data_IF_431977568821
#
_entry.id   IF_431977568821
#
_cell.length_a   1.000
_cell.length_b   1.000
_cell.length_c   1.000
_cell.angle_alpha   90.00
_cell.angle_beta   90.00
_cell.angle_gamma   90.00
#
_symmetry.space_group_name_H-M   'P 1'
#
loop_
_entity.id
_entity.type
_entity.pdbx_description
1 polymer ?
#
# COMPACT_ATOMS: atom_id res chain seq x y z
N UNK A 1 19.75 -13.14 1.26
CA UNK A 1 18.66 -12.28 1.40
C UNK A 1 18.15 -11.24 0.13
N UNK A 2 17.16 -10.90 -0.72
CA UNK A 2 17.27 -10.07 -2.14
C UNK A 2 17.90 -8.84 -1.86
N UNK A 3 17.89 -8.53 -1.27
CA UNK A 3 18.82 -7.24 -0.39
C UNK A 3 20.49 -7.45 -1.06
N UNK A 4 21.05 -8.35 -0.26
CA UNK A 4 22.13 -8.44 -0.59
C UNK A 4 22.63 -8.90 -1.89
N UNK A 5 21.78 -9.26 -2.62
CA UNK A 5 22.09 -9.52 -3.83
C UNK A 5 21.68 -8.08 -5.00
N UNK A 6 21.37 -7.25 -4.40
CA UNK A 6 21.36 -5.77 -5.19
C UNK A 6 22.20 -4.86 -4.53
N UNK A 7 23.22 -4.90 -3.09
CA UNK A 7 23.56 -4.40 -2.32
C UNK A 7 25.10 -4.02 -3.05
N UNK A 8 25.95 -2.82 -3.59
CA UNK A 8 27.32 -2.79 -4.15
C UNK A 8 28.24 -2.00 -3.33
N UNK A 9 29.46 -1.96 -2.98
CA UNK A 9 30.09 -1.66 -2.96
C UNK A 9 30.43 0.27 -2.83
N UNK A 10 29.76 0.72 -3.66
CA UNK A 10 29.67 1.82 -3.58
C UNK A 10 27.73 2.56 -2.65
N UNK A 11 27.34 1.28 -2.49
CA UNK A 11 25.82 1.23 -1.36
C UNK A 11 25.96 2.04 -0.96
N UNK A 12 25.45 3.72 -0.43
CA UNK A 12 25.40 4.58 0.99
C UNK A 12 23.96 4.55 1.42
N UNK A 13 22.69 4.09 0.59
CA UNK A 13 21.38 4.59 1.30
C UNK A 13 20.67 3.05 0.64
N UNK A 14 19.99 2.14 2.18
CA UNK A 14 19.24 1.40 1.65
C UNK A 14 17.63 2.62 1.50
N UNK A 15 17.09 2.53 0.83
CA UNK A 15 15.13 3.40 1.13
C UNK A 15 14.44 2.48 0.76
N UNK A 16 13.42 2.18 1.76
CA UNK A 16 12.45 0.94 1.43
C UNK A 16 11.28 1.27 2.43
N UNK A 17 9.78 1.29 2.03
CA UNK A 17 8.76 1.25 2.43
C UNK A 17 8.24 -0.05 3.43
N UNK A 18 8.36 0.43 5.18
CA UNK A 18 8.02 -0.27 5.69
C UNK A 18 6.45 -1.16 5.58
N UNK A 19 5.69 -0.63 4.82
CA UNK A 19 3.72 -1.08 4.44
C UNK A 19 3.69 -0.78 2.74
N UNK A 20 3.45 -1.98 2.18
CA UNK A 20 3.30 -1.34 0.95
C UNK A 20 2.11 -1.23 0.65
N UNK A 21 1.95 0.15 0.02
CA UNK A 21 0.31 0.95 0.00
C UNK A 21 -0.52 0.09 -0.80
N UNK A 22 0.11 -0.70 -2.13
CA UNK A 22 -0.67 -1.57 -2.68
C UNK A 22 -1.73 -2.72 -1.81
N UNK A 23 -0.60 -3.35 -1.54
CA UNK A 23 -0.61 -4.96 -1.42
C UNK A 23 -0.95 -4.87 0.03
N UNK A 24 -0.51 -3.95 1.22
CA UNK A 24 -0.67 -4.07 2.61
C UNK A 24 0.91 -5.02 2.94
N UNK A 25 1.73 -5.81 2.16
CA UNK A 25 2.83 -6.46 2.79
C UNK A 25 3.98 -5.77 3.42
N UNK A 26 4.27 -6.39 4.47
CA UNK A 26 4.99 -5.82 6.02
C UNK A 26 6.75 -5.88 5.50
N UNK A 27 7.54 -5.26 5.43
CA UNK A 27 8.87 -5.74 5.41
C UNK A 27 9.32 -5.58 6.74
N UNK A 28 10.37 -6.50 6.99
CA UNK A 28 11.04 -6.91 8.36
C UNK A 28 12.21 -5.62 8.67
N UNK A 29 11.52 -4.51 9.25
CA UNK A 29 12.59 -3.48 9.35
C UNK A 29 13.85 -3.77 9.93
N UNK A 30 13.59 -4.59 11.03
CA UNK A 30 14.69 -5.44 11.73
C UNK A 30 15.75 -6.10 11.34
N UNK A 31 15.59 -6.67 10.53
CA UNK A 31 16.35 -7.95 9.62
C UNK A 31 16.89 -6.70 8.58
N UNK A 32 16.52 -6.52 7.81
CA UNK A 32 16.71 -4.89 7.27
C UNK A 32 17.96 -3.90 7.23
N UNK A 33 17.67 -3.45 8.40
CA UNK A 33 18.66 -2.38 9.10
C UNK A 33 19.61 -2.84 10.01
N UNK A 34 19.38 -4.08 11.13
CA UNK A 34 20.74 -5.10 10.89
C UNK A 34 21.48 -4.89 10.44
N UNK A 35 21.14 -5.70 8.59
CA UNK A 35 22.33 -5.93 7.80
C UNK A 35 22.45 -4.69 7.42
N UNK A 36 21.99 -3.29 7.23
CA UNK A 36 22.49 -2.62 6.22
C UNK A 36 23.25 -2.06 7.83
N UNK A 37 23.03 -1.63 8.96
CA UNK A 37 24.37 -1.53 9.91
C UNK A 37 25.69 -2.39 9.78
N UNK A 38 25.10 -3.79 9.99
CA UNK A 38 26.76 -4.24 9.63
C UNK A 38 27.46 -4.32 7.91
N UNK A 39 26.91 -3.79 7.31
CA UNK A 39 27.12 -3.19 5.88
C UNK A 39 27.75 -1.82 5.95
N UNK A 40 27.85 -0.78 7.01
CA UNK A 40 28.12 0.66 7.04
C UNK A 40 26.75 1.89 6.61
N UNK A 41 25.93 1.07 5.75
CA UNK A 41 25.31 1.20 4.89
C UNK A 41 23.99 2.38 5.65
N UNK A 42 23.77 3.70 5.38
CA UNK A 42 22.14 4.08 5.87
C UNK A 42 20.89 3.59 5.35
N UNK A 43 19.92 3.33 6.64
CA UNK A 43 18.70 2.65 6.13
C UNK A 43 17.44 3.69 6.67
N UNK A 44 16.89 4.65 5.29
CA UNK A 44 15.47 4.68 5.28
C UNK A 44 14.54 4.59 5.21
N UNK A 45 13.69 4.60 6.07
CA UNK A 45 12.05 3.82 6.01
C UNK A 45 10.79 4.66 5.56
N UNK A 46 10.37 4.18 4.68
CA UNK A 46 9.19 4.97 4.45
C UNK A 46 7.89 4.51 4.99
N UNK A 47 7.50 5.18 6.26
CA UNK A 47 6.39 4.84 7.16
C UNK A 47 5.03 5.26 7.00
N UNK A 48 4.88 6.40 5.76
CA UNK A 48 3.48 6.87 5.54
C UNK A 48 2.76 5.50 5.67
N UNK A 49 2.39 4.68 5.81
CA UNK A 49 1.55 3.26 5.19
C UNK A 49 1.37 2.83 6.74
N UNK A 50 1.99 3.04 7.92
CA UNK A 50 2.48 1.98 8.78
C UNK A 50 2.21 2.92 9.97
N UNK A 51 2.03 3.87 10.22
CA UNK A 51 1.48 5.27 11.29
C UNK A 51 0.08 4.59 11.74
N UNK A 52 -0.14 4.37 13.33
CA UNK A 52 -1.34 3.83 13.48
C UNK A 52 -1.83 2.64 13.24
N UNK A 53 -1.05 1.73 12.16
CA UNK A 53 -1.47 0.34 11.77
C UNK A 53 -0.57 -0.45 12.77
N UNK A 54 0.81 -0.55 12.93
CA UNK A 54 1.71 -1.36 13.56
C UNK A 54 2.58 -0.53 14.55
N UNK A 55 3.18 -1.09 15.80
CA UNK A 55 3.83 -0.42 16.15
C UNK A 55 5.07 0.38 15.17
N UNK A 56 5.90 0.94 16.04
CA UNK A 56 6.70 1.43 15.53
C UNK A 56 7.88 1.90 16.94
N UNK A 57 8.59 1.18 16.98
CA UNK A 57 9.58 1.97 18.47
C UNK A 57 10.97 2.36 17.84
N UNK A 58 11.28 3.21 17.60
CA UNK A 58 12.60 4.13 17.28
C UNK A 58 13.60 3.68 17.63
N UNK A 59 13.71 3.88 19.15
CA UNK A 59 14.54 3.05 20.32
C UNK A 59 14.95 1.87 19.92
N UNK A 60 14.64 0.67 19.44
CA UNK A 60 14.55 -0.24 19.04
C UNK A 60 14.96 -0.65 17.32
N UNK A 61 14.34 -0.05 16.72
CA UNK A 61 14.58 -0.37 15.43
C UNK A 61 15.67 0.29 14.78
N UNK A 62 16.23 -0.63 14.17
CA UNK A 62 17.72 -0.27 13.77
C UNK A 62 17.85 1.09 12.40
N UNK A 63 16.76 1.84 11.93
CA UNK A 63 16.53 2.97 11.50
C UNK A 63 17.44 4.08 11.39
N UNK A 64 17.83 4.74 10.62
CA UNK A 64 18.48 6.43 10.59
C UNK A 64 17.93 7.19 10.27
N UNK A 65 16.70 6.92 9.61
CA UNK A 65 15.61 7.79 9.04
C UNK A 65 14.32 7.58 8.70
N UNK A 66 13.62 8.15 8.75
CA UNK A 66 12.10 7.38 8.92
C UNK A 66 11.08 8.74 8.90
N UNK A 67 10.48 8.36 7.52
CA UNK A 67 9.49 9.28 6.47
C UNK A 67 7.78 9.52 7.35
N UNK A 68 6.98 10.35 7.68
CA UNK A 68 5.87 9.70 8.42
C UNK A 68 4.62 10.97 7.43
N UNK A 69 4.00 10.18 7.19
CA UNK A 69 2.52 10.99 6.76
C UNK A 69 1.44 11.24 8.14
N UNK A 70 0.79 12.79 7.53
CA UNK A 70 -0.18 13.16 8.43
C UNK A 70 -1.50 12.64 8.14
N UNK A 71 -1.71 12.59 7.08
CA UNK A 71 -3.16 12.56 6.03
C UNK A 71 -3.51 10.99 6.04
N UNK A 72 -2.79 10.21 6.04
CA UNK A 72 -2.64 8.63 6.07
C UNK A 72 -2.90 8.31 7.28
N UNK A 73 -2.94 9.25 8.08
CA UNK A 73 -3.07 8.71 10.02
C UNK A 73 -4.34 9.37 10.28
N UNK A 74 -5.25 9.58 9.72
CA UNK A 74 -6.54 10.84 9.82
C UNK A 74 -6.08 12.26 10.17
N UNK A 75 -5.09 12.36 9.99
CA UNK A 75 -4.58 14.07 10.19
C UNK A 75 -4.47 14.57 8.93
N UNK A 76 -4.43 16.34 9.67
CA UNK A 76 -4.04 17.22 7.96
C UNK A 76 -2.84 17.07 6.73
N UNK A 77 -3.88 16.98 5.66
CA UNK A 77 -2.95 17.17 4.44
C UNK A 77 -2.21 18.39 4.54
N UNK A 78 -0.92 17.50 3.58
CA UNK A 78 0.22 18.71 3.77
C UNK A 78 1.72 19.02 4.71
N UNK A 79 1.12 18.18 5.54
CA UNK A 79 2.43 17.43 6.75
C UNK A 79 2.43 16.53 6.84
N UNK A 80 4.11 16.09 7.11
CA UNK A 80 4.47 14.78 7.15
C UNK A 80 5.84 15.33 8.22
N UNK A 81 6.55 14.24 8.89
CA UNK A 81 7.54 14.60 9.99
C UNK A 81 8.59 13.55 8.82
N UNK A 82 9.88 13.90 9.31
CA UNK A 82 10.63 13.18 9.20
C UNK A 82 11.64 12.62 10.49
N UNK A 83 11.82 11.62 10.61
CA UNK A 83 13.27 11.33 11.94
C UNK A 83 14.39 11.02 11.54
N UNK A 84 15.30 11.73 12.30
CA UNK A 84 16.62 11.57 11.72
C UNK A 84 17.31 10.94 13.19
N UNK A 85 18.12 10.37 13.11
CA UNK A 85 18.75 9.31 14.25
C UNK A 85 20.06 10.50 14.37
N UNK A 86 19.92 10.34 15.44
CA UNK A 86 21.45 11.10 16.52
C UNK A 86 22.24 9.91 16.82
N UNK A 87 22.36 8.37 16.81
CA UNK A 87 22.90 7.73 17.26
C UNK A 87 22.47 6.28 16.12
N UNK A 88 23.64 5.96 15.53
CA UNK A 88 24.79 6.96 14.31
C UNK A 88 23.93 8.59 13.80
N UNK A 89 25.00 9.40 14.28
CA UNK A 89 24.53 10.70 13.80
C UNK A 89 24.31 10.74 11.82
N UNK A 90 23.32 10.76 11.88
CA UNK A 90 22.64 11.42 10.32
C UNK A 90 23.02 12.42 10.12
N UNK A 91 23.85 13.21 8.94
CA UNK A 91 23.63 14.67 8.63
C UNK A 91 22.91 14.63 7.23
N UNK A 92 22.15 15.80 7.36
CA UNK A 92 21.02 16.00 6.30
C UNK A 92 21.94 17.37 6.11
N UNK A 93 21.71 17.83 4.66
CA UNK A 93 21.93 18.62 3.87
C UNK A 93 20.66 19.19 3.56
N UNK A 94 20.33 20.67 4.04
CA UNK A 94 19.20 21.73 3.94
C UNK A 94 18.77 21.88 2.37
N UNK A 95 17.75 21.02 1.44
CA UNK A 95 17.43 21.33 0.59
C UNK A 95 16.19 22.68 0.48
N UNK A 96 16.07 23.28 1.79
CA UNK A 96 15.26 24.58 1.84
C UNK A 96 15.95 25.42 2.65
N UNK A 97 16.66 26.66 1.86
CA UNK A 97 17.43 27.33 3.20
C UNK A 97 16.27 28.70 3.08
N UNK A 98 16.95 29.40 4.36
CA UNK A 98 16.53 30.66 4.65
C UNK A 98 16.71 30.29 6.54
N UNK A 99 15.81 30.97 7.10
CA UNK A 99 15.66 31.00 8.56
C UNK A 99 15.90 30.09 9.84
N UNK A 100 16.55 29.25 9.21
CA UNK A 100 17.32 28.22 10.43
C UNK A 100 15.99 27.05 10.82
N UNK A 101 14.83 26.98 10.35
CA UNK A 101 13.88 26.16 11.42
C UNK A 101 14.17 24.72 10.64
N UNK A 102 13.15 24.56 12.27
CA UNK A 102 13.94 22.53 12.18
C UNK A 102 14.92 22.46 12.05
N UNK A 103 16.16 23.26 13.01
CA UNK A 103 17.45 23.13 13.33
C UNK A 103 18.20 23.15 12.29
N UNK A 104 17.55 24.14 10.95
CA UNK A 104 18.54 24.55 9.78
C UNK A 104 18.26 23.38 8.84
N UNK A 105 17.56 21.99 9.45
CA UNK A 105 17.47 21.26 8.18
C UNK A 105 16.45 21.73 6.79
N UNK A 106 15.45 22.62 7.52
CA UNK A 106 14.57 22.63 6.58
C UNK A 106 13.85 23.74 6.65
N UNK A 107 13.96 25.27 6.29
CA UNK A 107 13.68 26.61 6.53
C UNK A 107 12.10 26.88 5.98
N UNK A 108 11.28 27.79 6.43
CA UNK A 108 10.02 28.41 6.04
C UNK A 108 9.25 28.11 7.32
N UNK A 109 8.14 29.48 7.31
CA UNK A 109 7.33 29.23 8.93
C UNK A 109 6.68 28.00 9.31
N UNK A 110 6.81 27.65 9.82
CA UNK A 110 6.54 26.71 10.85
C UNK A 110 4.53 26.85 10.37
N UNK A 111 3.47 25.40 9.94
CA UNK A 111 2.63 25.51 9.70
C UNK A 111 1.96 24.68 10.95
N UNK A 112 1.95 25.99 12.16
CA UNK A 112 1.82 25.48 13.31
C UNK A 112 0.01 24.59 13.92
N UNK A 113 -0.94 25.06 12.96
CA UNK A 113 -2.03 24.41 13.02
C UNK A 113 -2.28 22.75 12.18
N UNK A 114 -1.26 22.98 11.22
CA UNK A 114 -1.07 21.14 10.63
C UNK A 114 -0.27 20.53 11.59
N UNK A 115 0.57 21.02 12.27
CA UNK A 115 1.77 20.52 13.18
C UNK A 115 1.00 19.60 14.65
N UNK A 116 0.08 20.57 15.18
CA UNK A 116 -0.57 20.47 15.78
C UNK A 116 -1.95 19.15 15.62
N UNK A 117 -2.39 19.37 14.50
CA UNK A 117 -2.97 18.60 14.02
C UNK A 117 -2.58 16.98 13.98
N UNK A 118 -1.44 17.30 13.21
CA UNK A 118 -0.89 15.39 13.06
C UNK A 118 -0.40 14.98 14.65
N UNK A 119 -0.10 16.13 15.34
CA UNK A 119 0.48 15.48 16.98
C UNK A 119 -0.37 14.89 17.44
N UNK A 120 -1.65 15.37 17.21
CA UNK A 120 -2.89 14.85 17.94
C UNK A 120 -3.71 13.97 17.17
N UNK A 121 -3.88 13.54 15.84
CA UNK A 121 -4.19 12.58 15.02
C UNK A 121 -3.28 11.22 15.28
N UNK A 122 -1.64 11.38 15.54
CA UNK A 122 -0.83 10.17 15.98
C UNK A 122 -1.10 10.04 17.53
N UNK A 123 -1.47 11.14 18.43
CA UNK A 123 -2.07 10.57 19.56
C UNK A 123 -2.81 9.61 19.55
N UNK A 124 -3.98 10.07 18.75
CA UNK A 124 -4.99 9.34 19.37
C UNK A 124 -4.88 7.84 18.38
N UNK A 125 -3.78 7.93 17.03
CA UNK A 125 -3.47 6.83 16.46
C UNK A 125 -2.72 5.49 17.70
N UNK A 126 -2.35 6.11 18.33
CA UNK A 126 -1.76 5.40 19.29
C UNK A 126 -2.42 4.56 20.11
N UNK A 127 -3.27 5.63 21.04
CA UNK A 127 -4.21 4.85 22.05
C UNK A 127 -5.10 4.13 20.73
N UNK A 128 -5.89 4.15 19.80
CA UNK A 128 -7.01 3.26 19.49
C UNK A 128 -6.19 2.30 18.64
N UNK A 129 -4.72 1.96 18.19
CA UNK A 129 -4.48 1.16 17.63
C UNK A 129 -4.70 -0.28 17.21
N UNK A 130 -4.37 -0.64 18.65
CA UNK A 130 -4.93 -2.28 19.10
C UNK A 130 -6.68 -2.42 19.11
N UNK A 131 -7.59 -1.11 18.94
CA UNK A 131 -9.22 -1.50 19.05
C UNK A 131 -9.37 -0.98 17.19
N UNK A 132 -8.91 -0.26 17.13
CA UNK A 132 -9.07 -0.28 14.88
C UNK A 132 -8.38 -1.81 14.49
N UNK A 133 -7.14 -2.45 14.51
CA UNK A 133 -6.62 -2.97 14.13
C UNK A 133 -7.90 -4.68 15.07
N UNK A 134 -8.02 -5.12 15.75
CA UNK A 134 -9.05 -5.69 16.31
C UNK A 134 -10.18 -5.83 14.99
N UNK A 135 -10.81 -4.55 15.00
CA UNK A 135 -12.31 -4.27 14.36
C UNK A 135 -11.76 -4.12 12.94
N UNK A 136 -10.79 -3.97 12.70
CA UNK A 136 -10.24 -3.83 10.79
C UNK A 136 -9.59 -5.48 10.63
N UNK A 137 -9.42 -6.08 11.35
CA UNK A 137 -8.97 -7.59 11.15
C UNK A 137 -10.65 -8.75 10.29
N UNK A 138 -11.24 -8.42 11.75
CA UNK A 138 -12.94 -8.58 11.34
C UNK A 138 -13.11 -8.50 10.36
N UNK A 139 -13.34 -7.23 10.06
CA UNK A 139 -14.20 -6.54 8.53
C UNK A 139 -13.00 -7.19 7.27
N UNK A 140 -11.79 -7.01 7.25
CA UNK A 140 -11.20 -7.62 6.52
C UNK A 140 -11.03 -9.10 6.51
N UNK A 141 -11.63 -9.90 7.35
CA UNK A 141 -11.93 -11.48 7.50
C UNK A 141 -13.27 -11.36 6.77
N UNK A 142 -14.14 -10.85 7.49
CA UNK A 142 -15.88 -10.97 6.76
C UNK A 142 -15.50 -11.17 4.72
N UNK A 143 -14.67 -9.96 4.89
CA UNK A 143 -14.55 -9.24 3.20
C UNK A 143 -14.28 -10.61 2.20
N UNK A 144 -12.98 -10.97 2.77
CA UNK A 144 -12.11 -11.93 2.31
C UNK A 144 -12.36 -13.13 1.99
N UNK A 145 -12.98 -13.76 3.28
CA UNK A 145 -14.09 -14.74 2.89
C UNK A 145 -14.88 -15.03 2.54
N UNK A 146 -15.29 -13.93 1.89
CA UNK A 146 -17.01 -13.16 1.03
C UNK A 146 -16.49 -13.72 -0.34
N UNK A 147 -15.95 -12.50 -0.93
CA UNK A 147 -15.22 -12.19 -2.51
C UNK A 147 -14.31 -13.35 -2.94
N UNK A 148 -13.56 -14.41 -1.92
CA UNK A 148 -13.05 -15.03 -2.23
C UNK A 148 -13.40 -16.58 -2.56
N UNK A 149 -15.22 -16.33 -2.57
CA UNK A 149 -16.06 -17.21 -3.35
C UNK A 149 -15.99 -17.12 -4.67
N UNK A 150 -16.04 -15.99 -5.50
CA UNK A 150 -15.76 -15.89 -6.78
C UNK A 150 -15.30 -16.45 -7.23
N UNK A 151 -15.32 -16.77 -8.26
CA UNK A 151 -14.38 -17.63 -9.30
C UNK A 151 -13.45 -16.72 -9.69
N UNK A 152 -11.99 -17.57 -10.10
CA UNK A 152 -11.15 -16.91 -11.21
C UNK A 152 -10.88 -15.65 -10.71
N UNK A 153 -10.20 -15.17 -9.08
CA UNK A 153 -10.27 -13.79 -8.60
C UNK A 153 -8.49 -14.43 -8.06
N UNK A 154 -7.60 -13.31 -8.08
CA UNK A 154 -6.51 -13.41 -7.38
C UNK A 154 -5.79 -12.69 -6.25
N UNK A 155 -5.75 -12.79 -5.08
CA UNK A 155 -5.14 -11.85 -4.03
C UNK A 155 -3.76 -11.69 -4.32
N UNK A 156 -3.72 -10.77 -4.33
CA UNK A 156 -1.95 -9.81 -4.64
C UNK A 156 -1.66 -9.61 -3.29
N UNK A 157 -0.20 -10.10 -3.46
CA UNK A 157 0.51 -9.85 -2.11
C UNK A 157 0.87 -11.02 -1.31
N UNK A 158 1.61 -10.64 -0.27
CA UNK A 158 1.81 -11.72 1.01
C UNK A 158 0.58 -12.05 1.94
N UNK A 159 -0.23 -13.18 2.07
CA UNK A 159 -1.39 -13.05 2.61
C UNK A 159 -1.19 -13.48 4.49
N UNK A 160 0.37 -13.57 4.34
CA UNK A 160 0.74 -14.06 6.01
C UNK A 160 1.00 -12.82 6.67
N UNK A 161 2.06 -11.92 5.61
CA UNK A 161 2.81 -10.59 6.34
C UNK A 161 2.42 -9.27 5.94
N UNK A 162 1.08 -9.13 6.27
CA UNK A 162 0.40 -7.81 5.65
C UNK A 162 -0.19 -6.93 6.53
N UNK A 163 -1.04 -5.99 6.46
CA UNK A 163 -1.79 -5.62 7.37
C UNK A 163 -3.01 -5.73 6.76
N UNK A 164 -3.76 -5.53 7.80
CA UNK A 164 -5.69 -6.13 7.30
C UNK A 164 -6.22 -4.29 6.80
N UNK A 165 -5.47 -3.74 6.84
CA UNK A 165 -5.98 -2.47 6.22
C UNK A 165 -6.37 -2.67 4.57
N UNK A 166 -5.38 -2.97 4.04
CA UNK A 166 -5.34 -3.28 2.70
C UNK A 166 -5.60 -4.41 2.01
N UNK A 167 -6.40 -4.83 0.96
CA UNK A 167 -6.40 -6.03 0.11
C UNK A 167 -6.54 -5.87 -1.15
N UNK A 168 -5.92 -6.15 -1.88
CA UNK A 168 -5.90 -6.00 -3.21
C UNK A 168 -5.91 -7.04 -3.61
N UNK A 169 -6.88 -7.45 -5.16
CA UNK A 169 -7.58 -8.53 -5.25
C UNK A 169 -7.78 -8.35 -7.46
N UNK A 170 -6.81 -9.29 -8.13
CA UNK A 170 -7.11 -9.21 -9.41
C UNK A 170 -8.67 -10.13 -10.03
N UNK A 171 -9.17 -9.43 -10.72
CA UNK A 171 -10.36 -10.00 -11.19
C UNK A 171 -10.31 -10.48 -12.79
N UNK A 172 -10.17 -11.83 -12.49
CA UNK A 172 -9.80 -12.62 -14.63
C UNK A 172 -11.35 -12.22 -14.94
N UNK A 173 -11.07 -12.15 -16.34
CA UNK A 173 -12.16 -12.00 -17.27
C UNK A 173 -12.66 -10.77 -17.44
N UNK A 174 -12.26 -9.99 -16.53
CA UNK A 174 -13.31 -8.41 -16.55
C UNK A 174 -12.53 -7.15 -16.80
N UNK A 175 -12.66 -5.98 -17.43
CA UNK A 175 -11.66 -5.34 -17.83
C UNK A 175 -12.03 -4.24 -16.92
N UNK A 176 -10.72 -3.73 -16.33
CA UNK A 176 -10.35 -2.99 -14.99
C UNK A 176 -11.01 -1.91 -14.69
N UNK A 177 -11.05 -0.92 -16.05
CA UNK A 177 -11.87 0.62 -16.29
C UNK A 177 -13.53 0.05 -15.97
N UNK A 178 -13.52 -0.71 -17.07
CA UNK A 178 -15.45 -1.04 -16.65
C UNK A 178 -15.25 -1.97 -15.11
N UNK A 179 -14.59 -2.47 -14.50
CA UNK A 179 -15.15 -2.53 -13.05
C UNK A 179 -15.05 -1.61 -12.00
N UNK A 180 -14.40 -0.32 -12.05
CA UNK A 180 -13.82 0.74 -11.59
C UNK A 180 -14.98 1.61 -11.89
N UNK A 181 -15.77 1.63 -12.96
CA UNK A 181 -16.71 2.47 -13.38
C UNK A 181 -17.69 1.80 -13.11
N UNK A 182 -18.41 0.61 -13.08
CA UNK A 182 -19.39 -0.34 -12.16
C UNK A 182 -19.47 -0.09 -10.55
N UNK A 183 -18.23 0.00 -10.12
CA UNK A 183 -18.29 0.43 -8.92
C UNK A 183 -17.79 1.93 -8.12
N UNK A 184 -18.53 2.84 -9.17
CA UNK A 184 -18.90 3.98 -8.75
C UNK A 184 -19.15 4.68 -7.70
N UNK A 185 -20.11 3.88 -6.60
CA UNK A 185 -20.71 4.16 -5.93
C UNK A 185 -19.76 3.62 -3.93
N UNK A 186 -19.12 3.49 -4.56
CA UNK A 186 -18.04 3.57 -3.64
C UNK A 186 -16.16 3.54 -4.12
N UNK A 187 -15.66 3.60 -2.73
CA UNK A 187 -14.25 4.53 -2.70
C UNK A 187 -13.22 3.78 -2.81
N UNK A 188 -12.96 3.05 -4.03
CA UNK A 188 -12.20 2.14 -4.48
C UNK A 188 -10.89 2.58 -5.10
N UNK A 189 -10.07 1.69 -5.57
CA UNK A 189 -8.61 2.40 -5.98
C UNK A 189 -8.07 0.66 -7.14
N UNK A 190 -7.68 1.44 -8.37
CA UNK A 190 -6.78 0.76 -9.06
C UNK A 190 -5.42 0.42 -8.55
N UNK A 191 -4.89 -0.70 -8.91
CA UNK A 191 -3.71 -1.09 -8.15
C UNK A 191 -2.30 -0.06 -8.70
N UNK A 192 -2.84 0.69 -9.99
CA UNK A 192 -1.82 1.93 -10.49
C UNK A 192 -2.21 3.02 -9.68
N UNK A 193 -3.43 3.56 -9.20
CA UNK A 193 -3.38 4.84 -8.10
C UNK A 193 -2.38 5.74 -7.90
N UNK A 194 -1.31 5.52 -7.74
CA UNK A 194 0.16 6.38 -7.68
C UNK A 194 0.39 6.69 -9.44
N UNK A 195 0.08 6.68 -10.37
CA UNK A 195 0.51 6.61 -11.47
C UNK A 195 -0.77 7.11 -12.70
N UNK A 196 -2.04 7.61 -11.86
CA UNK A 196 -3.37 7.74 -12.39
C UNK A 196 -3.05 8.55 -14.30
N UNK A 197 -1.71 8.73 -14.51
CA UNK A 197 -1.98 9.47 -15.74
C UNK A 197 -1.18 8.60 -16.65
N UNK A 198 -0.96 7.40 -16.42
CA UNK A 198 -0.47 6.48 -17.10
C UNK A 198 -1.97 5.09 -16.86
N UNK A 199 -2.03 4.92 -18.49
CA UNK A 199 -3.04 3.60 -18.54
C UNK A 199 -2.18 2.27 -18.42
N UNK A 200 -0.89 2.38 -17.78
CA UNK A 200 -0.32 1.37 -17.57
C UNK A 200 -0.39 0.48 -16.63
N UNK A 201 -0.66 -1.10 -16.20
CA UNK A 201 -0.56 -1.70 -15.52
C UNK A 201 0.46 -1.41 -13.70
N UNK A 202 0.03 -1.68 -12.84
CA UNK A 202 0.85 -1.07 -11.59
C UNK A 202 2.00 -2.18 -11.87
N UNK A 203 3.48 -1.46 -12.04
CA UNK A 203 4.58 -2.25 -11.89
C UNK A 203 5.04 -2.84 -10.33
N UNK A 204 4.14 -2.94 -9.14
CA UNK A 204 4.08 -3.76 -8.28
C UNK A 204 3.71 -5.00 -8.45
N UNK A 205 2.39 -5.09 -9.32
CA UNK A 205 1.91 -6.28 -9.85
C UNK A 205 2.67 -7.08 -10.64
N UNK A 206 3.13 -6.46 -11.65
CA UNK A 206 4.47 -6.98 -12.27
C UNK A 206 5.36 -7.63 -11.69
N UNK A 207 5.89 -6.92 -10.76
CA UNK A 207 7.31 -7.54 -10.03
C UNK A 207 6.73 -8.82 -9.82
N UNK A 208 5.67 -9.13 -8.89
CA UNK A 208 5.24 -10.06 -8.79
C UNK A 208 4.78 -11.26 -9.38
N UNK A 209 5.07 -10.91 -10.54
CA UNK A 209 4.73 -11.76 -11.79
C UNK A 209 3.41 -11.90 -12.10
N UNK A 210 2.49 -11.26 -11.68
CA UNK A 210 1.37 -11.01 -12.65
C UNK A 210 1.10 -10.35 -14.17
N UNK A 211 0.35 -11.29 -14.97
CA UNK A 211 0.29 -10.50 -16.74
C UNK A 211 -0.34 -9.38 -16.67
N UNK A 212 -0.53 -8.65 -17.47
CA UNK A 212 -1.14 -7.25 -17.39
C UNK A 212 -2.42 -7.52 -17.63
N UNK A 213 -3.29 -8.15 -18.31
CA UNK A 213 -4.53 -8.47 -17.90
C UNK A 213 -5.11 -8.21 -16.58
N UNK A 214 -4.24 -9.27 -15.55
CA UNK A 214 -4.66 -9.65 -14.29
C UNK A 214 -4.37 -8.18 -13.26
N UNK A 215 -3.22 -7.58 -13.81
CA UNK A 215 -2.60 -6.29 -13.07
C UNK A 215 -3.64 -5.69 -13.29
N UNK A 216 -4.19 -5.13 -14.41
CA UNK A 216 -5.22 -4.21 -15.13
C UNK A 216 -6.72 -4.45 -14.31
N UNK A 217 -6.93 -5.39 -14.13
CA UNK A 217 -8.31 -5.91 -13.29
C UNK A 217 -8.25 -5.94 -11.73
N UNK A 218 -7.07 -5.34 -11.75
CA UNK A 218 -6.74 -4.85 -9.65
C UNK A 218 -7.26 -4.03 -9.15
N UNK A 219 -8.15 -4.22 -7.72
CA UNK A 219 -8.71 -3.46 -7.41
C UNK A 219 -7.83 -3.35 -5.81
N UNK A 220 -7.51 -2.09 -5.81
CA UNK A 220 -7.25 -2.07 -4.02
C UNK A 220 -8.44 -1.94 -3.15
N UNK A 221 -8.37 -2.88 -2.18
CA UNK A 221 -10.18 -2.30 -0.84
C UNK A 221 -9.18 -1.82 -0.01
N UNK A 222 -9.55 -0.65 0.81
CA UNK A 222 -9.23 -0.07 1.89
C UNK A 222 -10.23 0.05 3.24
N UNK A 223 -9.66 -0.50 4.05
CA UNK A 223 -10.49 -0.50 5.46
C UNK A 223 -10.00 0.29 6.40
N UNK A 224 -10.73 1.07 7.23
CA UNK A 224 -10.08 1.86 7.90
C UNK A 224 -10.96 2.11 9.23
N UNK A 225 -10.75 2.95 10.41
CA UNK A 225 -11.10 3.13 11.66
C UNK A 225 -12.87 3.18 11.39
N UNK A 226 -13.37 3.56 10.13
CA UNK A 226 -14.74 4.39 10.24
C UNK A 226 -15.42 3.38 9.63
N UNK A 227 -14.56 2.29 8.79
CA UNK A 227 -15.92 1.11 7.75
C UNK A 227 -16.65 0.35 9.16
N UNK A 228 -17.60 0.11 8.07
CA UNK A 228 -18.74 -0.63 8.96
C UNK A 228 -19.12 -2.03 8.42
N UNK A 229 -19.85 -2.83 9.21
CA UNK A 229 -20.26 -3.93 8.46
C UNK A 229 -21.35 -3.95 7.30
N UNK A 230 -22.18 -2.98 7.04
CA UNK A 230 -22.86 -2.46 6.27
C UNK A 230 -22.49 -2.06 5.03
N UNK A 231 -21.11 -0.95 4.78
CA UNK A 231 -19.86 -0.95 3.83
C UNK A 231 -19.37 -2.19 2.78
N UNK A 232 -19.13 -2.74 4.08
CA UNK A 232 -18.81 -4.30 3.95
C UNK A 232 -20.13 -5.10 2.91
N UNK A 233 -20.91 -4.97 3.54
CA UNK A 233 -22.31 -5.98 2.72
C UNK A 233 -22.61 -5.47 1.50
N UNK A 234 -23.09 -3.92 1.47
CA UNK A 234 -22.71 -3.40 0.04
C UNK A 234 -21.80 -3.46 -0.93
N UNK A 235 -20.67 -3.67 -0.05
CA UNK A 235 -19.71 -3.67 -1.16
C UNK A 235 -19.41 -5.02 -1.94
N UNK A 236 -19.52 -5.73 -1.24
CA UNK A 236 -20.08 -7.19 -1.60
C UNK A 236 -20.74 -7.55 -2.66
N UNK A 237 -21.90 -6.78 -2.50
CA UNK A 237 -23.49 -6.94 -3.25
C UNK A 237 -22.90 -6.10 -4.40
N UNK A 238 -22.07 -4.76 -4.26
CA UNK A 238 -21.82 -4.17 -6.09
C UNK A 238 -20.57 -4.96 -6.75
N UNK A 239 -19.93 -5.74 -6.09
CA UNK A 239 -18.76 -6.28 -7.00
C UNK A 239 -19.35 -7.83 -7.64
N UNK A 240 -19.92 -8.62 -6.88
CA UNK A 240 -20.52 -9.41 -7.59
C UNK A 240 -21.41 -9.70 -8.55
N UNK A 241 -22.03 -8.40 -8.72
CA UNK A 241 -23.21 -7.86 -9.53
C UNK A 241 -22.27 -7.35 -10.93
N UNK A 242 -21.03 -6.81 -10.19
CA UNK A 242 -20.63 -5.93 -11.20
C UNK A 242 -19.50 -7.16 -11.91
N UNK A 243 -18.81 -8.23 -11.28
CA UNK A 243 -17.97 -9.09 -11.64
C UNK A 243 -18.96 -10.10 -12.67
N UNK A 244 -20.05 -10.44 -12.28
CA UNK A 244 -20.87 -11.15 -12.98
C UNK A 244 -21.32 -10.39 -13.97
N UNK A 245 -21.99 -9.28 -13.91
CA UNK A 245 -22.43 -8.80 -15.85
C UNK A 245 -21.28 -8.69 -16.23
N UNK A 246 -19.82 -8.44 -15.82
CA UNK A 246 -18.80 -8.03 -16.92
C UNK A 246 -18.10 -8.81 -17.40
N UNK A 247 -18.47 -10.31 -17.04
CA UNK A 247 -17.98 -11.98 -17.63
C UNK A 247 -19.25 -11.87 -18.37
N UNK A 248 -20.40 -11.98 -18.15
CA UNK A 248 -21.66 -11.96 -19.21
C UNK A 248 -21.33 -11.57 -20.36
N UNK A 249 -19.95 -10.40 -20.51
CA UNK A 249 -20.22 -9.74 -21.63
C UNK A 249 -19.02 -9.86 -22.44
N UNK A 250 -18.02 -11.02 -21.57
CA UNK A 250 -16.57 -10.86 -21.89
C UNK A 250 -16.85 -12.10 -23.06
N UNK A 251 -16.27 -12.15 -24.24
CA UNK A 251 -15.72 -13.15 -25.03
C UNK A 251 -14.75 -13.91 -24.47
N UNK A 252 -13.77 -13.48 -22.92
CA UNK A 252 -12.82 -14.60 -22.67
C UNK A 252 -13.43 -15.39 -21.49
N UNK A 253 -14.05 -14.37 -20.71
CA UNK A 253 -15.39 -15.87 -19.76
C UNK A 253 -15.81 -16.71 -20.88
N UNK A 254 -16.28 -16.39 -22.06
CA UNK A 254 -16.64 -17.52 -22.82
C UNK A 254 -16.00 -18.50 -23.14
N UNK A 255 -14.91 -18.18 -23.69
CA UNK A 255 -13.60 -19.20 -24.32
C UNK A 255 -13.22 -19.71 -23.28
N UNK A 256 -12.87 -19.41 -21.92
CA UNK A 256 -12.55 -19.97 -19.92
C UNK A 256 -13.73 -20.95 -19.92
N UNK A 257 -14.91 -20.74 -20.02
CA UNK A 257 -16.64 -21.64 -20.00
C UNK A 257 -16.23 -23.14 -20.79
N UNK A 258 -15.85 -22.65 -21.88
CA UNK A 258 -15.67 -23.41 -23.12
C UNK A 258 -14.87 -24.71 -22.99
N UNK A 259 -13.77 -24.02 -21.53
CA UNK A 259 -12.41 -24.91 -21.54
C UNK A 259 -11.34 -24.55 -22.41
N UNK A 260 -11.15 -23.44 -22.94
CA UNK A 260 -10.29 -23.19 -23.76
C UNK A 260 -9.17 -22.53 -23.17
N UNK A 261 -8.06 -22.65 -23.26
CA UNK A 261 -6.95 -22.24 -22.98
C UNK A 261 -6.14 -21.02 -23.65
N UNK A 262 -6.47 -20.12 -22.93
CA UNK A 262 -6.48 -18.51 -23.47
C UNK A 262 -4.79 -18.22 -23.80
N UNK A 263 -3.53 -18.83 -23.01
CA UNK A 263 -2.40 -18.67 -23.25
C UNK A 263 -2.15 -19.90 -24.91
N UNK A 264 -3.18 -20.78 -25.17
CA UNK A 264 -2.75 -21.12 -26.81
C UNK A 264 -3.27 -20.45 -27.32
N UNK A 265 -4.27 -19.77 -27.43
CA UNK A 265 -4.46 -18.50 -28.49
C UNK A 265 -3.56 -17.48 -29.57
N UNK A 266 -3.85 -17.97 -30.45
CA UNK A 266 -3.04 -17.09 -31.09
C UNK A 266 -3.87 -16.35 -31.56
N UNK A 267 -3.21 -14.63 -31.05
CA UNK A 267 -3.96 -13.18 -31.04
C UNK A 267 -3.26 -12.57 -32.13
N UNK A 268 -2.71 -13.23 -33.16
CA UNK A 268 -1.92 -12.62 -34.08
C UNK A 268 -2.72 -12.46 -35.49
N UNK A 269 -3.61 -12.71 -35.83
CA UNK A 269 -4.54 -12.83 -36.91
C UNK A 269 -5.67 -12.14 -36.85
N UNK A 270 -5.51 -10.99 -37.15
CA UNK A 270 -6.68 -10.05 -37.53
C UNK A 270 -6.22 -8.29 -37.73
#
# INVERSE_FOLDING_TARGET
SLIDSVVRDDTVLISIMHINNELGTVNNLHEIGSYAREKGIFFHVDAAQSTGKVEINLSELPVDLMSFSAHKTYGPKGIGALFVSRKPRVRIEAQMHGGGHERGMRSGTLPTHQIVGMGEAFRIAKEEMFADKKKIEALHKKFYDSVSKIEEIYVNGDIKNKVSNILNISFAYVEGESLIMALKDIAVSSGSACTSASLEPSYVLRALGRKDELASSSIRFSFGRFTTDEDIEYTLSLINHAVERLRELSPLWEMYLDGIDLDTVDWQTH
#
